data_IF_530943297595
#
_entry.id   IF_530943297595
#
_cell.length_a   1.000
_cell.length_b   1.000
_cell.length_c   1.000
_cell.angle_alpha   90.00
_cell.angle_beta   90.00
_cell.angle_gamma   90.00
#
_symmetry.space_group_name_H-M   'P 1'
#
loop_
_entity.id
_entity.type
_entity.pdbx_description
1 polymer ?
#
# COMPACT_ATOMS: atom_id res chain seq x y z
N UNK A 1 -2.76 11.06 22.81
CA UNK A 1 -1.84 11.77 21.90
C UNK A 1 -1.33 10.78 21.04
N UNK A 2 -1.54 10.16 19.79
CA UNK A 2 -0.72 9.00 18.65
C UNK A 2 0.81 9.30 18.17
N UNK A 3 1.60 8.12 18.39
CA UNK A 3 2.51 8.64 18.08
C UNK A 3 3.35 7.66 16.77
N UNK A 4 3.38 7.97 15.89
CA UNK A 4 3.68 7.35 14.79
C UNK A 4 5.29 7.58 14.40
N UNK A 5 6.13 6.37 13.81
CA UNK A 5 7.83 6.38 13.73
C UNK A 5 8.04 5.78 12.47
N UNK A 6 9.05 6.63 11.74
CA UNK A 6 9.53 6.47 10.77
C UNK A 6 10.51 4.78 11.38
N UNK A 7 10.11 3.72 10.37
CA UNK A 7 11.02 2.35 10.08
C UNK A 7 12.33 2.60 9.28
N UNK A 8 13.05 3.34 8.99
CA UNK A 8 14.20 3.24 8.67
C UNK A 8 15.46 2.60 8.64
N UNK A 9 16.40 2.07 8.06
CA UNK A 9 17.86 1.41 8.29
C UNK A 9 18.28 0.98 7.19
N UNK A 10 18.99 -0.43 7.76
CA UNK A 10 19.25 -1.65 7.31
C UNK A 10 18.40 -2.53 7.76
N UNK A 11 18.12 -3.69 6.34
CA UNK A 11 16.99 -4.23 6.47
C UNK A 11 16.79 -5.69 7.41
N UNK A 12 18.56 -5.56 7.60
CA UNK A 12 18.84 -6.69 8.95
C UNK A 12 18.45 -6.28 10.07
N UNK A 13 18.19 -5.12 10.47
CA UNK A 13 18.02 -4.48 11.55
C UNK A 13 16.49 -4.05 12.13
N UNK A 14 15.59 -4.43 11.28
CA UNK A 14 14.41 -3.35 10.95
C UNK A 14 13.65 -4.55 12.26
N UNK A 15 13.89 -5.89 12.21
CA UNK A 15 13.30 -6.18 13.79
C UNK A 15 13.64 -6.49 15.14
N UNK A 16 14.65 -5.92 15.00
CA UNK A 16 14.91 -5.53 16.34
C UNK A 16 14.46 -4.15 17.18
N UNK A 17 14.66 -3.20 15.80
CA UNK A 17 14.64 -1.55 15.71
C UNK A 17 12.86 -1.24 15.68
N UNK A 18 11.71 -2.15 15.42
CA UNK A 18 10.54 -2.22 15.34
C UNK A 18 9.89 -2.19 16.64
N UNK A 19 10.72 -3.50 17.29
CA UNK A 19 10.59 -3.77 18.94
C UNK A 19 10.95 -2.94 19.57
N UNK A 20 12.18 -2.07 19.95
CA UNK A 20 12.69 -1.12 20.51
C UNK A 20 11.71 0.19 20.43
N UNK A 21 11.37 0.42 18.76
CA UNK A 21 10.69 1.65 18.75
C UNK A 21 8.83 1.41 19.52
N UNK A 22 8.41 0.12 19.43
CA UNK A 22 7.26 -0.12 19.95
C UNK A 22 7.13 -0.17 21.55
N UNK A 23 8.19 -0.76 22.62
CA UNK A 23 8.66 -0.81 23.50
C UNK A 23 8.64 0.53 24.43
N UNK A 24 9.24 1.30 23.23
CA UNK A 24 9.22 2.83 23.59
C UNK A 24 8.04 3.60 23.66
N UNK A 25 7.02 2.83 23.18
CA UNK A 25 5.90 3.59 23.18
C UNK A 25 5.30 4.02 21.96
N UNK A 26 5.75 3.49 20.48
CA UNK A 26 4.82 3.87 19.07
C UNK A 26 3.95 3.39 19.21
N UNK A 27 2.68 4.17 18.33
CA UNK A 27 1.49 3.29 18.18
C UNK A 27 1.20 3.21 16.97
N UNK A 28 1.99 3.37 15.77
CA UNK A 28 2.38 3.17 14.49
C UNK A 28 3.94 3.35 14.15
N UNK A 29 3.90 2.25 13.26
CA UNK A 29 5.38 2.46 12.65
C UNK A 29 5.52 2.68 10.87
N UNK A 30 5.91 3.35 10.05
CA UNK A 30 6.05 3.37 8.72
C UNK A 30 6.88 3.42 8.30
N UNK A 31 7.29 3.25 6.39
CA UNK A 31 8.12 3.45 6.14
C UNK A 31 8.06 4.22 4.82
N UNK A 32 8.58 4.52 4.28
CA UNK A 32 8.93 5.29 3.04
C UNK A 32 9.61 4.60 1.99
N UNK A 33 9.59 4.84 0.22
CA UNK A 33 10.30 4.41 -0.61
C UNK A 33 11.62 5.39 -0.69
N UNK A 34 12.59 4.41 -0.49
CA UNK A 34 14.08 5.24 -0.35
C UNK A 34 15.00 4.39 -0.72
N UNK A 35 16.12 3.87 -0.25
CA UNK A 35 17.37 3.33 -0.45
C UNK A 35 16.58 1.67 -0.41
N UNK A 36 15.50 1.41 0.27
CA UNK A 36 15.04 -0.31 0.33
C UNK A 36 13.47 -0.13 -0.36
N UNK A 37 13.11 -1.27 -0.41
CA UNK A 37 11.81 -1.51 -0.88
C UNK A 37 11.28 -1.04 0.57
N UNK A 38 9.61 -0.48 0.50
CA UNK A 38 8.94 0.26 1.41
C UNK A 38 8.13 -1.04 1.76
N UNK A 39 8.02 -2.07 1.59
CA UNK A 39 7.39 -3.16 1.94
C UNK A 39 8.30 -4.16 3.18
N UNK A 40 8.94 -4.60 2.89
CA UNK A 40 9.68 -5.43 3.60
C UNK A 40 10.28 -5.11 5.28
N UNK A 41 10.67 -4.03 5.19
CA UNK A 41 10.47 -3.52 6.62
C UNK A 41 9.62 -3.55 7.69
N UNK A 42 8.36 -3.73 7.09
CA UNK A 42 7.07 -3.60 7.36
C UNK A 42 6.40 -5.05 7.47
N UNK A 43 6.74 -6.01 7.18
CA UNK A 43 6.80 -7.53 7.72
C UNK A 43 7.61 -7.85 8.61
N UNK A 44 8.76 -7.46 8.66
CA UNK A 44 9.82 -7.67 10.30
C UNK A 44 8.97 -6.93 11.63
N UNK A 45 8.36 -5.74 11.12
CA UNK A 45 7.21 -4.71 12.59
C UNK A 45 6.24 -5.62 12.30
N UNK A 46 5.60 -6.17 11.76
CA UNK A 46 4.32 -6.90 11.76
C UNK A 46 4.24 -8.15 12.67
N UNK A 47 5.62 -9.13 12.45
CA UNK A 47 5.76 -10.26 13.29
C UNK A 47 5.76 -10.25 14.66
N UNK A 48 6.28 -8.42 15.00
CA UNK A 48 7.25 -8.42 16.22
C UNK A 48 6.31 -7.55 16.93
N UNK A 49 5.93 -6.60 16.69
CA UNK A 49 4.89 -5.68 16.99
C UNK A 49 3.54 -5.30 16.71
N UNK A 50 2.41 -4.86 17.76
CA UNK A 50 1.32 -4.99 17.57
C UNK A 50 0.79 -3.40 17.13
N UNK A 51 1.93 -2.59 16.66
CA UNK A 51 1.94 -1.34 16.42
C UNK A 51 0.97 -1.59 15.26
N UNK A 52 0.29 -0.25 14.54
CA UNK A 52 -0.20 0.21 13.54
C UNK A 52 1.26 0.04 12.28
N UNK A 53 0.79 -0.52 11.11
CA UNK A 53 1.52 -0.47 9.92
C UNK A 53 1.22 0.47 8.98
N UNK A 54 2.11 0.80 8.35
CA UNK A 54 1.60 1.38 6.97
C UNK A 54 2.74 2.25 5.68
N UNK A 55 2.87 2.38 4.96
CA UNK A 55 3.55 3.00 3.86
C UNK A 55 2.97 4.65 3.57
N UNK A 56 4.54 4.95 3.77
CA UNK A 56 4.20 6.56 3.84
C UNK A 56 5.75 7.33 3.07
N UNK A 57 5.23 6.85 1.87
CA UNK A 57 4.24 6.26 0.74
C UNK A 57 4.90 4.89 -0.29
N UNK A 58 4.17 3.74 -0.44
CA UNK A 58 4.67 3.28 -1.78
C UNK A 58 3.93 4.27 -3.13
N UNK A 59 5.13 3.78 -4.26
CA UNK A 59 5.13 4.66 -5.38
C UNK A 59 4.17 4.01 -6.34
N UNK A 60 3.01 4.37 -6.53
CA UNK A 60 2.13 3.69 -7.13
C UNK A 60 2.26 3.19 -8.65
N UNK A 61 2.61 4.69 -9.37
CA UNK A 61 2.13 4.48 -10.73
C UNK A 61 3.00 3.68 -11.25
N UNK A 62 4.54 3.11 -10.94
CA UNK A 62 5.36 2.25 -11.39
C UNK A 62 5.02 0.83 -11.51
N UNK A 63 4.13 0.64 -10.34
CA UNK A 63 3.59 -1.17 -9.60
C UNK A 63 2.08 -1.25 -10.45
N UNK A 64 1.89 -2.32 -10.72
CA UNK A 64 1.12 -3.26 -11.01
C UNK A 64 0.09 -3.13 -9.87
N UNK A 65 -1.52 -2.73 -10.02
CA UNK A 65 -2.50 -2.63 -8.92
C UNK A 65 -2.43 -4.16 -8.21
N UNK A 66 -2.45 -5.55 -9.16
CA UNK A 66 -2.70 -6.46 -8.39
C UNK A 66 -1.03 -6.84 -7.78
N UNK A 67 0.16 -6.52 -7.55
CA UNK A 67 1.06 -6.47 -7.09
C UNK A 67 1.15 -5.66 -5.52
N UNK A 68 0.53 -4.59 -5.59
CA UNK A 68 0.08 -3.68 -4.31
C UNK A 68 -0.89 -4.41 -3.39
N UNK A 69 -1.84 -5.24 -4.52
CA UNK A 69 -3.14 -6.13 -3.52
C UNK A 69 -2.45 -7.11 -2.91
N UNK A 70 -1.41 -7.65 -3.92
CA UNK A 70 -0.79 -9.39 -2.88
C UNK A 70 0.01 -8.50 -1.51
N UNK A 71 0.85 -7.54 -2.21
CA UNK A 71 1.64 -7.01 -0.79
C UNK A 71 0.92 -6.73 0.53
N UNK A 72 0.14 -5.89 0.20
CA UNK A 72 -0.86 -5.22 0.80
C UNK A 72 -2.12 -6.12 2.03
N UNK A 73 -2.56 -7.51 1.31
CA UNK A 73 -3.42 -8.58 1.40
C UNK A 73 -2.34 -9.61 2.66
N UNK A 74 -0.86 -9.84 2.34
CA UNK A 74 -0.10 -10.27 3.16
C UNK A 74 0.20 -9.68 4.43
N UNK A 75 0.63 -8.08 4.38
CA UNK A 75 0.68 -7.49 5.62
C UNK A 75 -0.27 -7.53 6.33
N UNK A 76 -1.35 -7.14 5.75
CA UNK A 76 -2.92 -7.21 6.52
C UNK A 76 -3.25 -8.51 7.52
N UNK A 77 -3.01 -9.73 6.89
CA UNK A 77 -2.94 -10.76 6.90
C UNK A 77 -1.68 -11.02 8.36
N UNK A 78 -0.84 -10.74 8.18
CA UNK A 78 0.47 -10.72 8.99
C UNK A 78 0.39 -10.05 10.15
N UNK A 79 -0.27 -8.65 10.24
CA UNK A 79 -0.60 -7.78 10.99
C UNK A 79 -1.73 -8.08 11.90
N UNK A 80 -2.84 -8.85 11.07
CA UNK A 80 -3.90 -9.05 12.17
C UNK A 80 -4.93 -7.85 12.15
N UNK A 81 -4.70 -7.27 10.62
CA UNK A 81 -5.92 -6.47 10.46
C UNK A 81 -5.48 -4.74 10.84
N UNK A 82 -3.38 -4.81 11.29
CA UNK A 82 -3.21 -3.62 11.29
C UNK A 82 -2.15 -2.80 10.40
N UNK A 83 -2.46 -3.01 9.08
CA UNK A 83 -1.60 -2.49 8.06
C UNK A 83 -2.91 -1.59 7.23
N UNK A 84 -2.12 -0.24 6.72
CA UNK A 84 -2.97 0.23 5.75
C UNK A 84 -1.89 0.35 4.30
N UNK A 85 -2.32 0.76 3.56
CA UNK A 85 -1.58 0.75 2.07
C UNK A 85 -1.90 2.73 1.93
N UNK A 86 -0.73 3.65 2.43
CA UNK A 86 -0.51 4.65 1.65
C UNK A 86 0.22 4.75 0.48
N UNK A 87 -0.40 4.90 -0.48
CA UNK A 87 -0.21 5.47 -1.82
C UNK A 87 0.52 6.87 -2.44
N UNK A 88 1.51 7.07 -3.05
CA UNK A 88 1.66 8.40 -3.40
C UNK A 88 2.06 8.37 -5.16
N UNK A 89 1.98 9.28 -6.07
CA UNK A 89 2.22 9.37 -7.18
C UNK A 89 3.84 9.95 -7.66
N UNK A 90 4.19 10.04 -6.69
CA UNK A 90 5.78 10.43 -7.11
C UNK A 90 5.70 11.80 -7.77
N UNK A 91 6.77 12.18 -8.20
CA UNK A 91 6.76 12.92 -9.49
C UNK A 91 7.46 12.61 -10.63
N UNK A 92 7.30 13.19 -12.05
CA UNK A 92 7.58 12.80 -13.42
C UNK A 92 8.68 12.45 -13.55
N UNK A 93 10.09 13.03 -12.82
CA UNK A 93 11.04 12.99 -13.49
C UNK A 93 12.24 11.54 -12.68
N UNK A 94 11.07 11.18 -11.52
CA UNK A 94 11.25 9.78 -10.83
C UNK A 94 10.74 8.82 -11.38
N UNK A 95 9.43 8.82 -11.91
CA UNK A 95 8.65 7.91 -12.69
C UNK A 95 9.36 7.44 -14.16
N UNK A 96 9.66 8.39 -14.93
CA UNK A 96 10.28 8.18 -16.17
C UNK A 96 11.53 7.61 -16.10
N UNK A 97 12.49 8.37 -15.37
CA UNK A 97 14.07 8.57 -15.43
C UNK A 97 14.45 7.12 -14.23
N UNK A 98 14.39 7.31 -13.56
CA UNK A 98 14.37 5.93 -12.19
C UNK A 98 13.70 5.07 -11.91
N UNK A 99 12.15 4.86 -12.65
CA UNK A 99 11.22 3.67 -12.55
C UNK A 99 10.72 3.06 -14.14
N UNK A 100 11.48 4.12 -15.28
CA UNK A 100 11.14 3.62 -16.55
C UNK A 100 9.52 3.46 -16.66
N UNK A 101 9.12 3.96 -16.20
CA UNK A 101 7.05 3.72 -15.60
C UNK A 101 6.48 5.30 -16.98
N UNK A 102 5.65 5.17 -17.18
CA UNK A 102 4.70 6.07 -18.09
C UNK A 102 4.17 7.22 -17.09
N UNK A 103 4.33 8.29 -17.46
CA UNK A 103 3.67 9.77 -16.43
C UNK A 103 2.79 10.43 -17.80
N UNK A 104 1.43 9.98 -17.51
CA UNK A 104 0.49 10.57 -18.56
C UNK A 104 -0.55 11.71 -17.92
N UNK A 105 -1.18 11.08 -17.07
CA UNK A 105 -2.25 11.52 -16.24
C UNK A 105 -2.11 11.12 -15.00
N UNK A 106 -1.23 11.86 -14.17
CA UNK A 106 -1.20 11.68 -12.53
C UNK A 106 -2.42 10.94 -11.66
N UNK A 107 -3.33 12.35 -11.88
CA UNK A 107 -4.58 12.21 -11.13
C UNK A 107 -5.32 11.08 -11.84
N UNK A 108 -5.20 10.46 -13.26
CA UNK A 108 -6.06 9.62 -13.64
C UNK A 108 -5.52 8.06 -13.35
N UNK A 109 -4.33 8.25 -12.89
CA UNK A 109 -3.50 7.38 -13.15
C UNK A 109 -3.44 6.94 -11.51
N UNK A 110 -3.77 7.68 -10.68
CA UNK A 110 -4.20 7.60 -9.49
C UNK A 110 -5.11 6.79 -8.96
N UNK A 111 -6.71 7.54 -9.63
CA UNK A 111 -7.65 6.85 -9.70
C UNK A 111 -7.69 5.62 -9.90
N UNK A 112 -7.45 5.21 -11.09
CA UNK A 112 -7.39 3.82 -11.42
C UNK A 112 -6.63 3.02 -10.86
N UNK A 113 -5.41 3.27 -10.40
CA UNK A 113 -4.31 2.25 -9.60
C UNK A 113 -5.64 2.06 -8.21
N UNK A 114 -6.02 3.25 -7.24
CA UNK A 114 -6.70 3.16 -6.15
C UNK A 114 -8.23 1.98 -6.43
N UNK A 115 -8.86 2.37 -7.67
CA UNK A 115 -9.95 1.70 -7.91
C UNK A 115 -9.63 0.55 -8.59
N UNK A 116 -9.00 -0.10 -9.32
CA UNK A 116 -8.33 -1.53 -9.56
C UNK A 116 -7.92 -2.49 -7.87
N UNK A 117 -7.36 -1.27 -7.80
CA UNK A 117 -6.63 -2.68 -6.42
C UNK A 117 -7.22 -2.99 -5.04
N UNK A 118 -9.01 -1.29 -5.17
CA UNK A 118 -10.39 -1.85 -4.54
C UNK A 118 -10.72 -2.77 -4.66
N UNK A 119 -10.74 -3.19 -6.29
CA UNK A 119 -11.74 -4.26 -6.91
C UNK A 119 -11.02 -5.63 -7.03
N UNK A 120 -9.93 -5.85 -7.35
CA UNK A 120 -9.11 -7.15 -6.71
C UNK A 120 -9.19 -7.23 -4.98
N UNK A 121 -9.12 -6.41 -4.22
CA UNK A 121 -9.30 -6.43 -2.97
C UNK A 121 -11.39 -7.08 -2.96
N UNK A 122 -11.88 -6.73 -3.42
CA UNK A 122 -13.26 -6.73 -3.22
C UNK A 122 -13.97 -8.58 -3.84
N UNK A 123 -13.27 -8.02 -5.10
CA UNK A 123 -13.03 -9.66 -5.59
C UNK A 123 -12.46 -11.04 -4.31
N UNK A 124 -11.36 -10.59 -3.65
CA UNK A 124 -10.45 -11.98 -3.25
C UNK A 124 -11.23 -11.69 -1.15
N UNK A 125 -12.27 -10.59 -0.98
CA UNK A 125 -12.68 -10.70 0.44
C UNK A 125 -13.96 -11.64 -0.05
N UNK A 126 -14.58 -11.40 -1.60
CA UNK A 126 -16.30 -11.88 -1.59
C UNK A 126 -15.98 -13.33 -2.43
N UNK A 127 -14.72 -13.50 -2.76
CA UNK A 127 -14.58 -15.17 -3.68
C UNK A 127 -15.40 -14.59 -4.93
N UNK A 128 -15.50 -13.22 -5.78
CA UNK A 128 -16.67 -13.16 -6.44
C UNK A 128 -15.28 -12.78 -7.85
N UNK A 129 -15.69 -12.95 -9.23
CA UNK A 129 -15.30 -12.44 -10.49
C UNK A 129 -14.94 -11.38 -10.14
N UNK A 130 -13.19 -11.50 -10.64
CA UNK A 130 -12.41 -9.97 -10.73
C UNK A 130 -12.73 -9.32 -12.76
N UNK A 131 -13.43 -8.37 -12.51
CA UNK A 131 -13.54 -8.22 -13.72
C UNK A 131 -13.20 -6.46 -13.55
N UNK A 132 -11.99 -5.53 -14.33
CA UNK A 132 -12.08 -4.28 -13.67
C UNK A 132 -10.93 -4.28 -15.37
N UNK A 133 -11.50 -3.20 -15.70
CA UNK A 133 -11.28 -2.69 -17.27
C UNK A 133 -11.11 -1.46 -17.30
N UNK A 134 -9.78 -0.51 -16.86
CA UNK A 134 -9.29 0.62 -17.04
C UNK A 134 -9.00 1.01 -18.18
N UNK A 135 -8.34 2.69 -18.50
CA UNK A 135 -7.54 3.03 -19.48
C UNK A 135 -6.20 2.68 -19.34
N UNK A 136 -5.14 2.08 -18.48
CA UNK A 136 -4.15 1.80 -18.33
C UNK A 136 -3.81 0.15 -17.28
N UNK A 137 -5.16 -0.17 -17.07
CA UNK A 137 -5.05 -1.44 -16.35
C UNK A 137 -6.04 -2.27 -16.53
N UNK A 138 -5.83 -3.63 -16.68
CA UNK A 138 -6.70 -4.50 -17.01
C UNK A 138 -6.69 -5.78 -15.96
N UNK A 139 -7.71 -6.10 -15.05
CA UNK A 139 -7.86 -7.45 -14.33
C UNK A 139 -8.97 -7.75 -14.63
N UNK A 140 -8.59 -9.01 -15.35
CA UNK A 140 -10.18 -9.68 -16.11
C UNK A 140 -9.94 -11.20 -15.62
N UNK A 141 -8.67 -11.82 -14.71
CA UNK A 141 -8.29 -13.26 -14.80
C UNK A 141 -8.23 -13.05 -13.65
N UNK A 142 -9.02 -14.43 -13.06
CA UNK A 142 -8.96 -14.61 -11.75
C UNK A 142 -9.14 -16.30 -12.04
N UNK A 143 -8.20 -17.07 -10.95
CA UNK A 143 -8.28 -18.71 -10.65
C UNK A 143 -8.14 -19.13 -8.97
N UNK A 144 -8.81 -19.86 -8.92
CA UNK A 144 -8.75 -20.90 -7.64
C UNK A 144 -7.33 -20.70 -6.97
N UNK A 145 -6.24 -20.85 -7.80
CA UNK A 145 -4.92 -21.01 -7.25
C UNK A 145 -4.46 -19.61 -7.15
N UNK A 146 -4.83 -18.52 -7.89
CA UNK A 146 -4.37 -17.30 -7.94
C UNK A 146 -5.04 -16.12 -6.45
N UNK A 147 -6.10 -17.13 -6.12
CA UNK A 147 -6.56 -15.74 -5.97
C UNK A 147 -6.46 -16.29 -4.00
N UNK A 148 -6.52 -15.72 -3.18
CA UNK A 148 -5.69 -15.51 -1.75
C UNK A 148 -7.32 -16.11 -0.63
N UNK A 149 -6.96 -16.64 -0.06
CA UNK A 149 -8.27 -16.22 0.90
C UNK A 149 -9.21 -15.03 1.58
N UNK A 150 -10.02 -15.24 1.62
CA UNK A 150 -10.54 -13.66 2.58
C UNK A 150 -9.80 -13.66 3.75
N UNK A 151 -9.39 -12.18 4.54
CA UNK A 151 -8.87 -12.01 5.38
C UNK A 151 -10.16 -11.76 6.83
N UNK A 152 -9.83 -12.33 7.64
CA UNK A 152 -10.79 -12.26 8.46
C UNK A 152 -10.79 -10.62 9.08
N UNK A 153 -9.71 -9.72 9.27
CA UNK A 153 -9.85 -8.56 9.50
C UNK A 153 -10.49 -7.31 8.49
N UNK A 154 -11.01 -8.12 7.30
CA UNK A 154 -11.08 -7.33 5.78
C UNK A 154 -10.13 -6.47 5.48
N UNK A 155 -10.02 -6.10 3.73
CA UNK A 155 -9.50 -5.26 3.18
C UNK A 155 -8.00 -4.46 4.04
N UNK A 156 -7.10 -3.96 3.79
CA UNK A 156 -6.59 -2.96 4.04
C UNK A 156 -6.51 -1.86 3.95
N UNK A 157 -7.74 -0.63 4.05
CA UNK A 157 -7.49 0.79 3.73
C UNK A 157 -6.30 1.20 3.01
N UNK A 158 -6.60 2.08 1.38
CA UNK A 158 -6.03 2.99 0.95
C UNK A 158 -6.06 4.16 1.44
N UNK A 159 -4.87 4.56 1.84
CA UNK A 159 -4.34 5.96 1.99
C UNK A 159 -3.70 6.59 0.33
N UNK A 160 -4.07 8.11 0.52
CA UNK A 160 -3.82 8.77 -0.44
C UNK A 160 -2.80 10.03 -0.06
N UNK A 161 -1.47 10.03 -0.60
CA UNK A 161 -0.79 11.23 -0.15
C UNK A 161 -1.20 12.47 -1.50
N UNK A 162 -1.25 13.68 -0.58
CA UNK A 162 -1.62 14.63 -1.41
C UNK A 162 -1.23 15.90 -0.92
N UNK A 163 -0.47 16.68 -1.71
CA UNK A 163 -0.02 17.96 -1.87
C UNK A 163 -0.59 19.25 -2.14
N UNK A 164 -1.75 19.00 -3.40
CA UNK A 164 -2.47 19.76 -3.86
C UNK A 164 -3.86 19.63 -4.47
N UNK A 165 -4.37 20.77 -4.00
CA UNK A 165 -6.17 20.79 -4.18
C UNK A 165 -6.62 19.57 -4.94
N UNK A 166 -6.38 19.15 -6.65
CA UNK A 166 -7.16 18.39 -6.85
C UNK A 166 -6.93 17.11 -6.82
N UNK A 167 -5.25 16.74 -6.17
CA UNK A 167 -5.22 15.30 -5.37
C UNK A 167 -6.00 15.15 -4.32
N UNK A 168 -5.66 16.03 -3.55
CA UNK A 168 -6.65 16.01 -1.98
C UNK A 168 -8.40 15.71 -2.28
N UNK A 169 -8.89 16.51 -3.20
CA UNK A 169 -9.75 16.55 -3.93
C UNK A 169 -10.41 14.70 -4.29
N UNK A 170 -9.23 14.32 -5.03
CA UNK A 170 -9.35 12.73 -5.74
C UNK A 170 -9.39 11.79 -4.41
N UNK A 171 -8.15 12.53 -3.20
CA UNK A 171 -8.15 11.36 -1.85
C UNK A 171 -9.99 11.32 -1.59
N UNK A 172 -10.36 12.19 -1.65
CA UNK A 172 -11.99 12.39 -0.50
C UNK A 172 -12.86 11.18 -1.59
N UNK A 173 -12.60 11.08 -2.82
CA UNK A 173 -13.71 10.67 -3.52
C UNK A 173 -13.29 9.35 -4.14
N UNK A 174 -11.87 8.82 -3.93
CA UNK A 174 -11.67 7.54 -4.18
C UNK A 174 -10.67 6.71 -2.56
N UNK A 175 -10.11 7.26 -2.30
CA UNK A 175 -9.42 6.87 -1.02
C UNK A 175 -9.90 6.54 0.33
N UNK A 176 -9.76 5.70 1.54
CA UNK A 176 -9.87 5.80 2.74
C UNK A 176 -9.38 6.64 3.82
N UNK A 177 -8.27 7.26 3.54
CA UNK A 177 -7.61 7.99 3.98
C UNK A 177 -6.65 9.15 3.35
N UNK A 178 -6.34 10.29 3.82
CA UNK A 178 -5.42 11.42 2.81
C UNK A 178 -3.86 10.91 4.12
#
# INVERSE_FOLDING_TARGET
>A
MKIDVLLSGDLTQMGPLSKDLADAGADGLFTYEGKSDVFFPLVRAGELTDCMLYTNVAIAIPRSPMHLAYQSWDLQRLSHGRFALGLGSQIRPHIENRYGSVWDSPLGQMREIIEATKAIFDSWQTQSTLNFIGKWTRHTLASPMLTPDPLLHGPPPIWLAALGPKMTELAGEVADGL
#
